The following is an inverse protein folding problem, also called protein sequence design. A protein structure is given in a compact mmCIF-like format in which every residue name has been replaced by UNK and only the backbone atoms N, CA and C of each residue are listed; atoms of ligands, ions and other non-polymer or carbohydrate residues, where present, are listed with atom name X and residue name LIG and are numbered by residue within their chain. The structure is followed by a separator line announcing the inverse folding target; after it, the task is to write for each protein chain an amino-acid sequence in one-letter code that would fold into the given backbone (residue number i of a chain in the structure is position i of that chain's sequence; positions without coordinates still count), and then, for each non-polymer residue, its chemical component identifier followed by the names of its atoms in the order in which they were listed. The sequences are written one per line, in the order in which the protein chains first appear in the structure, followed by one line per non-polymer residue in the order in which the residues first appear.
data_IF_926799192805
#
_entry.id   IF_926799192805
#
_cell.length_a   1.000
_cell.length_b   1.000
_cell.length_c   1.000
_cell.angle_alpha   90.00
_cell.angle_beta   90.00
_cell.angle_gamma   90.00
#
_symmetry.space_group_name_H-M   'P 1'
#
loop_
_entity.id
_entity.type
_entity.pdbx_description
1 polymer ?
#
# COMPACT_ATOMS: atom_id res chain seq x y z
N UNK A 1 -19.37 8.99 -18.33
CA UNK A 1 -19.64 8.25 -17.74
C UNK A 1 -18.25 8.69 -16.46
N UNK A 2 -18.46 9.89 -15.29
CA UNK A 2 -17.08 10.18 -14.73
C UNK A 2 -16.74 9.23 -14.05
N UNK A 3 -15.66 7.95 -13.78
CA UNK A 3 -15.39 7.43 -13.07
C UNK A 3 -15.02 8.40 -11.89
N UNK A 4 -16.06 7.86 -9.99
CA UNK A 4 -15.46 8.86 -9.31
C UNK A 4 -14.04 8.50 -8.85
N UNK A 5 -13.62 9.73 -9.45
CA UNK A 5 -11.88 9.84 -9.29
C UNK A 5 -11.78 10.67 -7.89
N UNK A 6 -12.13 10.41 -6.67
CA UNK A 6 -12.14 10.94 -5.72
C UNK A 6 -10.19 10.14 -5.18
N UNK A 7 -9.47 10.75 -5.03
CA UNK A 7 -8.29 10.65 -4.29
C UNK A 7 -8.37 10.08 -2.68
N UNK A 8 -8.34 8.60 -2.33
CA UNK A 8 -7.98 8.17 -0.88
C UNK A 8 -8.03 9.88 -0.03
N UNK A 9 -8.93 10.12 1.05
CA UNK A 9 -9.18 10.72 2.24
C UNK A 9 -7.82 10.56 3.14
N UNK A 10 -7.35 11.09 3.98
CA UNK A 10 -6.85 11.31 5.22
C UNK A 10 -7.89 10.32 6.17
N UNK A 11 -9.02 9.92 6.38
CA UNK A 11 -9.46 8.98 7.40
C UNK A 11 -9.78 7.88 6.82
N UNK A 12 -9.63 7.51 5.36
CA UNK A 12 -9.49 6.30 4.91
C UNK A 12 -7.91 6.05 4.88
N UNK A 13 -6.84 6.39 4.59
CA UNK A 13 -5.73 5.78 5.58
C UNK A 13 -5.71 6.07 7.38
N UNK A 14 -6.55 6.02 7.63
CA UNK A 14 -6.72 5.62 9.07
C UNK A 14 -7.32 4.43 9.66
N UNK A 15 -8.10 4.77 8.51
CA UNK A 15 -8.78 3.52 8.43
C UNK A 15 -8.43 2.11 8.17
N UNK A 16 -7.17 2.41 6.91
CA UNK A 16 -6.52 1.52 6.48
C UNK A 16 -5.11 0.91 7.77
N UNK A 17 -4.90 1.69 8.49
CA UNK A 17 -3.83 1.99 9.59
C UNK A 17 -4.90 0.93 10.95
N UNK A 18 -6.11 1.29 11.26
CA UNK A 18 -6.93 0.95 12.00
C UNK A 18 -7.11 -0.76 11.51
N UNK A 19 -7.30 -1.26 10.25
CA UNK A 19 -7.68 -2.54 9.77
C UNK A 19 -6.44 -3.46 9.53
N UNK A 20 -5.22 -2.42 9.52
CA UNK A 20 -4.15 -3.55 9.39
C UNK A 20 -3.58 -3.95 10.97
N UNK A 21 -3.90 -3.38 11.80
CA UNK A 21 -3.32 -3.62 12.79
C UNK A 21 -4.63 -4.86 13.33
N UNK A 22 -6.11 -4.89 13.18
CA UNK A 22 -7.15 -6.13 13.39
C UNK A 22 -6.61 -7.26 12.63
N UNK A 23 -6.07 -7.00 11.65
CA UNK A 23 -5.41 -8.22 10.62
C UNK A 23 -4.23 -8.57 11.11
N UNK A 24 -3.59 -7.92 11.73
CA UNK A 24 -2.53 -8.84 12.76
C UNK A 24 -2.88 -9.38 14.02
N UNK A 25 -4.03 -8.54 14.57
CA UNK A 25 -3.97 -9.47 15.86
C UNK A 25 -5.05 -10.80 15.49
N UNK A 26 -5.65 -10.76 14.32
CA UNK A 26 -6.80 -11.72 13.60
C UNK A 26 -5.29 -12.93 13.52
N UNK A 27 -4.54 -12.78 12.39
CA UNK A 27 -3.54 -13.46 11.89
C UNK A 27 -2.61 -14.19 13.34
N UNK A 28 -2.41 -13.42 14.29
CA UNK A 28 -1.74 -14.15 15.36
C UNK A 28 -2.40 -15.21 15.79
N UNK A 29 -3.80 -15.95 15.47
CA UNK A 29 -4.87 -16.80 16.24
C UNK A 29 -5.65 -17.25 15.21
N UNK A 30 -5.40 -17.45 14.18
CA UNK A 30 -6.06 -18.08 12.65
C UNK A 30 -4.70 -18.00 11.66
N UNK A 31 -4.08 -19.35 11.42
CA UNK A 31 -3.06 -19.61 10.52
C UNK A 31 -4.07 -19.48 9.03
N UNK A 32 -5.10 -19.94 9.10
CA UNK A 32 -6.06 -20.12 7.84
C UNK A 32 -6.32 -18.71 7.53
N UNK A 33 -6.75 -17.90 8.39
CA UNK A 33 -6.48 -16.37 7.90
C UNK A 33 -5.25 -15.72 7.70
N UNK A 34 -4.04 -16.17 8.14
CA UNK A 34 -2.79 -16.23 7.36
C UNK A 34 -2.63 -16.19 6.36
N UNK A 35 -2.68 -17.67 5.65
CA UNK A 35 -2.65 -18.29 4.59
C UNK A 35 -3.35 -17.29 3.60
N UNK A 36 -4.98 -16.91 3.93
CA UNK A 36 -5.61 -16.01 2.58
C UNK A 36 -5.23 -14.42 2.71
N UNK A 37 -4.13 -14.11 3.84
CA UNK A 37 -3.74 -12.52 3.80
C UNK A 37 -2.19 -12.48 3.43
N UNK A 38 -1.76 -13.71 3.66
CA UNK A 38 -0.90 -13.98 2.53
C UNK A 38 -0.91 -14.11 0.71
N UNK A 39 -1.95 -14.69 0.51
CA UNK A 39 -1.82 -15.22 -1.10
C UNK A 39 -2.67 -14.08 -1.59
N UNK A 40 -3.65 -13.46 -0.97
CA UNK A 40 -4.24 -12.07 -1.49
C UNK A 40 -5.06 -11.14 -0.14
N UNK A 41 -4.23 -10.21 -0.09
CA UNK A 41 -4.49 -9.33 1.02
C UNK A 41 -5.65 -8.62 1.17
N UNK A 42 -5.83 -7.98 -0.55
CA UNK A 42 -6.92 -7.18 -0.38
C UNK A 42 -8.44 -7.94 -0.68
N UNK A 43 -8.68 -8.85 -1.21
CA UNK A 43 -9.37 -10.09 -0.77
C UNK A 43 -10.10 -10.67 0.38
N UNK A 44 -8.35 -10.59 0.93
CA UNK A 44 -8.83 -10.95 2.39
C UNK A 44 -9.59 -10.10 3.64
N UNK A 45 -8.96 -9.29 3.56
CA UNK A 45 -9.41 -7.74 4.36
C UNK A 45 -10.88 -7.21 3.79
N UNK A 46 -11.47 -7.78 2.22
CA UNK A 46 -12.45 -7.89 2.32
C UNK A 46 -13.62 -8.32 2.50
N UNK A 47 -13.17 -9.60 2.71
CA UNK A 47 -13.88 -11.18 2.79
C UNK A 47 -14.18 -11.09 4.73
N UNK A 48 -13.23 -10.59 5.43
CA UNK A 48 -12.77 -10.65 6.83
C UNK A 48 -13.35 -9.14 7.53
N UNK A 49 -13.19 -8.09 6.71
CA UNK A 49 -13.43 -6.94 7.70
C UNK A 49 -14.63 -5.98 6.82
N UNK A 50 -15.31 -6.37 5.29
CA UNK A 50 -16.16 -5.36 4.52
C UNK A 50 -14.80 -4.53 3.95
N UNK A 51 -13.45 -4.33 4.06
CA UNK A 51 -12.93 -3.15 4.36
C UNK A 51 -12.05 -3.19 2.59
N UNK A 52 -12.64 -2.29 2.23
CA UNK A 52 -12.41 -1.83 0.54
C UNK A 52 -11.26 -1.08 0.46
N UNK A 53 -9.83 -1.22 0.65
CA UNK A 53 -8.74 -1.14 0.08
C UNK A 53 -8.55 -0.02 -0.58
N UNK A 54 -8.95 1.45 -0.63
CA UNK A 54 -9.19 2.48 -1.35
C UNK A 54 -7.78 2.81 -1.97
N UNK A 55 -6.37 2.45 -1.96
CA UNK A 55 -5.22 2.97 -2.52
C UNK A 55 -4.66 1.99 -4.06
N UNK A 56 -4.46 2.76 -5.04
CA UNK A 56 -3.89 1.94 -6.32
C UNK A 56 -2.96 1.93 -6.17
N UNK A 57 -2.33 1.04 -4.80
CA UNK A 57 -1.18 0.23 -4.27
C UNK A 57 -1.08 -1.08 -4.83
N UNK A 58 0.23 -1.79 -4.94
CA UNK A 58 0.54 -3.34 -4.76
C UNK A 58 0.26 -3.39 -3.46
N UNK A 59 -0.59 -4.12 -2.75
CA UNK A 59 -0.27 -4.29 -0.78
C UNK A 59 -0.13 -5.76 -1.27
N UNK A 60 1.09 -5.95 -0.40
CA UNK A 60 1.54 -7.25 -0.36
C UNK A 60 2.03 -7.56 1.23
N UNK A 61 2.09 -8.96 1.80
CA UNK A 61 2.14 -9.69 2.76
C UNK A 61 3.33 -10.16 2.84
N UNK A 62 4.05 -9.58 3.70
CA UNK A 62 6.10 -10.27 4.34
C UNK A 62 5.92 -11.05 5.37
N UNK A 63 5.78 -12.45 5.96
CA UNK A 63 5.70 -12.85 6.82
C UNK A 63 6.95 -12.91 7.57
N UNK A 64 7.98 -12.16 7.16
CA UNK A 64 9.18 -12.31 7.85
C UNK A 64 10.28 -11.43 7.92
N UNK A 65 9.47 -9.78 8.05
CA UNK A 65 10.14 -8.62 8.06
C UNK A 65 10.10 -7.71 9.44
N UNK A 66 9.93 -8.53 10.55
CA UNK A 66 10.21 -8.00 12.11
C UNK A 66 10.25 -8.68 12.56
N UNK A 67 11.09 -8.60 14.05
CA UNK A 67 10.85 -9.30 15.27
C UNK A 67 11.30 -8.45 16.42
N UNK A 68 10.16 -9.29 17.32
CA UNK A 68 10.16 -8.37 18.78
C UNK A 68 11.16 -8.68 19.77
N UNK A 69 12.03 -7.01 19.79
CA UNK A 69 13.53 -7.19 20.39
C UNK A 69 13.26 -6.36 21.93
N UNK A 70 12.38 -6.83 22.56
CA UNK A 70 12.26 -5.29 23.78
C UNK A 70 13.82 -5.32 24.85
N UNK A 71 14.54 -6.67 24.55
CA UNK A 71 15.73 -6.04 25.59
C UNK A 71 16.91 -5.18 24.79
N UNK A 72 16.58 -5.04 23.21
CA UNK A 72 17.55 -4.56 22.34
C UNK A 72 17.22 -3.01 22.36
N UNK A 73 15.80 -2.72 22.23
CA UNK A 73 15.35 -1.43 22.55
C UNK A 73 13.61 -0.84 22.35
N UNK A 74 12.92 -1.96 23.09
CA UNK A 74 11.64 -1.85 23.73
C UNK A 74 10.82 -1.64 22.85
N UNK A 75 11.34 -2.32 21.63
CA UNK A 75 9.88 -2.30 20.18
C UNK A 75 10.40 -3.72 19.42
N UNK A 76 9.69 -3.50 18.35
CA UNK A 76 9.61 -4.48 17.40
C UNK A 76 10.89 -4.13 16.29
N UNK A 77 12.12 -4.59 15.99
CA UNK A 77 12.52 -4.37 15.51
C UNK A 77 12.35 -4.61 13.69
N UNK A 78 12.26 -3.91 12.73
CA UNK A 78 11.92 -4.19 11.65
C UNK A 78 13.28 -4.80 10.39
N UNK A 79 13.02 -6.22 10.23
CA UNK A 79 14.44 -6.50 9.54
C UNK A 79 14.41 -6.34 7.36
N UNK A 80 13.20 -5.39 7.23
CA UNK A 80 13.15 -5.38 6.58
C UNK A 80 12.68 -3.59 5.76
N UNK A 81 12.73 -3.31 4.70
CA UNK A 81 12.63 -1.50 4.51
C UNK A 81 11.22 -1.98 3.97
N UNK A 82 10.68 -0.71 4.28
CA UNK A 82 9.39 -0.66 3.27
C UNK A 82 9.48 -0.25 1.93
N UNK A 83 9.11 -1.00 0.94
CA UNK A 83 9.41 -0.70 -0.65
C UNK A 83 7.80 0.19 -1.29
N UNK A 84 8.25 1.01 -1.84
CA UNK A 84 7.23 2.06 -2.81
C UNK A 84 8.24 1.06 -4.39
N UNK A 85 7.40 1.14 -5.20
CA UNK A 85 7.72 1.21 -6.62
C UNK A 85 7.72 2.04 -7.33
N UNK A 86 8.66 3.06 -7.87
CA UNK A 86 8.29 4.14 -8.61
C UNK A 86 8.22 3.70 -10.49
N UNK A 87 6.85 3.94 -11.11
CA UNK A 87 7.26 3.75 -12.54
C UNK A 87 8.00 5.33 -13.08
N UNK A 88 8.49 5.68 -14.04
CA UNK A 88 9.04 6.69 -14.36
C UNK A 88 9.16 6.28 -16.11
N UNK A 89 8.79 7.37 -16.89
CA UNK A 89 8.43 7.44 -18.30
C UNK A 89 9.67 7.53 -18.77
N UNK A 90 9.82 7.02 -20.46
CA UNK A 90 10.85 7.53 -20.98
C UNK A 90 11.05 8.86 -21.23
N UNK A 91 12.04 9.62 -21.81
CA UNK A 91 12.07 10.79 -22.13
C UNK A 91 11.46 10.77 -23.64
N UNK A 92 10.54 12.03 -24.39
CA UNK A 92 10.17 11.96 -25.41
C UNK A 92 11.55 12.49 -26.56
N UNK A 93 11.97 12.00 -27.56
CA UNK A 93 13.10 12.05 -28.72
C UNK A 93 13.48 13.50 -29.35
N UNK A 94 11.83 14.36 -28.78
CA UNK A 94 12.18 15.92 -29.11
C UNK A 94 12.91 16.74 -28.04
N UNK A 95 13.43 17.17 -27.69
CA UNK A 95 13.90 17.71 -26.01
C UNK A 95 13.21 19.26 -26.24
N UNK A 96 12.40 20.34 -27.46
CA UNK A 96 11.75 20.96 -27.03
C UNK A 96 10.01 20.30 -26.66
N UNK A 97 9.94 18.92 -26.43
CA UNK A 97 8.58 18.36 -25.84
C UNK A 97 9.03 18.12 -24.42
N UNK A 98 10.24 18.19 -23.95
CA UNK A 98 10.70 17.92 -22.93
C UNK A 98 9.40 18.39 -21.63
N UNK A 99 9.31 19.69 -21.42
CA UNK A 99 8.59 20.74 -20.56
C UNK A 99 7.18 19.99 -20.53
N UNK A 100 6.69 19.91 -21.70
CA UNK A 100 5.34 19.52 -21.97
C UNK A 100 4.67 17.97 -21.46
N UNK A 101 5.92 17.14 -21.59
CA UNK A 101 5.88 15.87 -21.34
C UNK A 101 5.79 15.85 -19.38
N UNK A 102 6.63 16.49 -19.23
CA UNK A 102 6.72 16.26 -18.05
C UNK A 102 5.50 17.02 -17.13
N UNK A 103 5.01 18.16 -17.76
CA UNK A 103 3.75 18.60 -17.13
C UNK A 103 2.99 17.64 -17.28
N UNK A 104 2.92 17.00 -18.23
CA UNK A 104 1.69 16.15 -18.59
C UNK A 104 1.69 14.91 -17.98
N UNK A 105 2.99 14.36 -17.46
CA UNK A 105 3.58 12.80 -16.86
C UNK A 105 2.73 13.45 -15.25
N UNK A 106 3.19 14.65 -14.44
CA UNK A 106 3.57 15.04 -13.60
C UNK A 106 1.52 15.54 -13.29
N UNK A 107 0.19 15.60 -14.44
CA UNK A 107 -0.94 16.33 -14.01
C UNK A 107 -1.66 14.68 -14.66
N UNK A 108 -0.76 13.73 -14.65
CA UNK A 108 -1.68 12.16 -14.75
C UNK A 108 -0.96 11.28 -13.34
N UNK A 109 -0.08 12.19 -12.73
CA UNK A 109 0.34 11.47 -11.81
C UNK A 109 0.87 12.22 -10.66
N UNK A 110 0.27 12.84 -10.34
CA UNK A 110 0.19 13.85 -9.05
C UNK A 110 -0.21 13.43 -7.58
N UNK A 111 -0.60 12.40 -7.48
CA UNK A 111 -0.30 11.58 -6.17
C UNK A 111 -0.18 9.76 -6.09
N UNK A 112 0.64 9.95 -5.65
CA UNK A 112 0.60 8.26 -5.00
C UNK A 112 -0.03 7.57 -4.57
N UNK A 113 -1.54 8.19 -4.45
CA UNK A 113 -2.89 7.76 -4.56
C UNK A 113 -3.74 7.62 -5.59
N UNK A 114 -3.43 7.66 -6.83
CA UNK A 114 -3.83 6.45 -8.08
C UNK A 114 -4.79 6.32 -7.66
#
# INVERSE_FOLDING_TARGET
MSKDLRLPTYEQFLEYRATVIRAIALAWHSPAFLDKLEADPVHALREQFDYHFPFKLDLKVQLKSSEWTPTVNGDWTAGQKNRLTLYLPPAPVDDAQFAQALAAYNADHITIME
#
